data_IF_294423411276
#
_entry.id   IF_294423411276
#
_cell.length_a   1.000
_cell.length_b   1.000
_cell.length_c   1.000
_cell.angle_alpha   90.00
_cell.angle_beta   90.00
_cell.angle_gamma   90.00
#
_symmetry.space_group_name_H-M   'P 1'
#
loop_
_entity.id
_entity.type
_entity.pdbx_description
1 polymer ?
#
# COMPACT_ATOMS: atom_id res chain seq x y z
N UNK A 1 38.24 -3.01 -4.07
CA UNK A 1 37.52 -3.46 -2.76
C UNK A 1 36.31 -2.11 -2.21
N UNK A 2 37.19 -0.88 -1.60
CA UNK A 2 35.95 0.33 -1.09
C UNK A 2 35.27 0.61 -2.18
N UNK A 3 35.83 1.00 -3.43
CA UNK A 3 35.83 1.83 -4.43
C UNK A 3 34.86 1.37 -5.22
N UNK A 4 35.12 -0.43 -5.67
CA UNK A 4 34.36 -1.40 -6.58
C UNK A 4 32.56 -1.38 -6.36
N UNK A 5 32.41 -1.43 -4.56
CA UNK A 5 31.89 -1.55 -3.53
C UNK A 5 30.66 -0.28 -3.97
N UNK A 6 31.29 0.91 -3.95
CA UNK A 6 30.36 1.83 -3.85
C UNK A 6 29.89 2.27 -5.40
N UNK A 7 30.95 1.62 -6.46
CA UNK A 7 30.75 1.98 -7.71
C UNK A 7 28.98 1.12 -7.84
N UNK A 8 29.14 -0.01 -7.16
CA UNK A 8 28.00 -1.05 -7.61
C UNK A 8 26.75 -0.27 -7.14
N UNK A 9 27.03 -0.02 -5.94
CA UNK A 9 25.72 0.93 -5.19
C UNK A 9 25.44 2.06 -6.02
N UNK A 10 26.23 2.83 -6.68
CA UNK A 10 25.97 4.17 -7.44
C UNK A 10 24.90 3.45 -8.46
N UNK A 11 25.78 2.28 -9.60
CA UNK A 11 25.21 1.92 -10.47
C UNK A 11 23.67 1.24 -10.33
N UNK A 12 23.10 0.73 -9.11
CA UNK A 12 22.03 -0.04 -9.29
C UNK A 12 21.35 0.82 -8.11
N UNK A 13 21.81 1.87 -8.08
CA UNK A 13 20.54 2.58 -6.66
C UNK A 13 19.26 2.40 -6.75
N UNK A 14 18.36 2.31 -8.12
CA UNK A 14 17.29 1.81 -8.38
C UNK A 14 17.23 0.78 -7.61
N UNK A 15 17.95 -0.31 -7.51
CA UNK A 15 17.52 -1.75 -7.22
C UNK A 15 17.19 -1.95 -5.85
N UNK A 16 17.79 -0.61 -4.79
CA UNK A 16 17.48 -0.84 -3.17
C UNK A 16 16.16 0.40 -3.35
N UNK A 17 15.61 -0.04 -1.97
CA UNK A 17 14.53 0.82 -1.68
C UNK A 17 15.16 2.09 -1.12
N UNK A 18 14.27 3.44 -1.09
CA UNK A 18 14.74 4.37 -0.42
C UNK A 18 13.19 5.13 -0.11
N UNK A 19 13.39 5.98 1.26
CA UNK A 19 11.93 6.51 1.28
C UNK A 19 11.64 7.27 0.80
N UNK A 20 12.39 7.93 -0.09
CA UNK A 20 11.21 8.83 -1.47
C UNK A 20 11.35 8.54 -2.17
N UNK A 21 11.19 7.23 -2.71
CA UNK A 21 10.80 6.71 -3.77
C UNK A 21 9.74 5.95 -3.36
N UNK A 22 8.29 6.20 -4.27
CA UNK A 22 6.58 5.54 -4.15
C UNK A 22 7.30 3.89 -4.02
N UNK A 23 6.25 3.06 -3.44
CA UNK A 23 6.46 1.64 -3.78
C UNK A 23 4.90 1.35 -4.89
N UNK A 24 5.60 2.07 -6.30
CA UNK A 24 4.50 1.65 -7.20
C UNK A 24 4.84 0.51 -7.97
N UNK A 25 3.10 -0.45 -7.67
CA UNK A 25 3.12 -1.17 -8.69
C UNK A 25 4.18 -1.34 -9.90
N UNK A 26 4.52 -2.89 -9.89
CA UNK A 26 5.00 -2.98 -11.79
C UNK A 26 4.03 -3.11 -12.30
N UNK A 27 4.02 -1.98 -13.55
CA UNK A 27 3.11 -2.21 -14.33
C UNK A 27 3.10 -3.99 -14.78
N UNK A 28 1.68 -3.86 -15.40
CA UNK A 28 1.47 -5.53 -16.15
C UNK A 28 1.82 -6.96 -15.23
N UNK A 29 1.86 -6.42 -13.83
CA UNK A 29 1.21 -7.17 -12.52
C UNK A 29 -0.07 -7.01 -11.50
N UNK A 30 -0.92 -6.45 -12.32
CA UNK A 30 -2.16 -5.86 -11.91
C UNK A 30 -3.13 -7.61 -11.55
N UNK A 31 -3.37 -7.52 -10.33
CA UNK A 31 -4.30 -8.76 -10.24
C UNK A 31 -6.03 -8.20 -10.44
N UNK A 32 -6.61 -8.66 -11.04
CA UNK A 32 -8.03 -9.04 -10.80
C UNK A 32 -8.47 -9.96 -10.21
N UNK A 33 -9.66 -9.48 -8.98
CA UNK A 33 -10.05 -10.26 -8.10
C UNK A 33 -11.51 -10.27 -8.68
N UNK A 34 -12.34 -11.15 -8.92
CA UNK A 34 -13.44 -11.42 -9.18
C UNK A 34 -13.90 -12.20 -8.06
N UNK A 35 -15.52 -11.63 -7.93
CA UNK A 35 -16.13 -12.15 -6.62
C UNK A 35 -16.95 -13.12 -7.58
N UNK A 36 -17.10 -14.63 -6.73
CA UNK A 36 -18.24 -15.77 -7.45
C UNK A 36 -19.25 -15.45 -7.44
N UNK A 37 -20.01 -14.31 -6.84
CA UNK A 37 -21.17 -13.91 -6.49
C UNK A 37 -21.57 -12.81 -7.15
N UNK A 38 -22.78 -12.44 -7.21
CA UNK A 38 -23.45 -10.81 -7.67
C UNK A 38 -23.49 -10.25 -6.72
N UNK A 39 -24.24 -8.73 -6.71
CA UNK A 39 -24.76 -8.09 -5.74
C UNK A 39 -26.19 -8.38 -5.39
N UNK A 40 -26.90 -8.13 -4.51
CA UNK A 40 -26.39 -7.76 -3.09
C UNK A 40 -25.08 -8.45 -2.41
N UNK A 41 -24.22 -7.76 -1.90
CA UNK A 41 -23.49 -8.64 -1.37
C UNK A 41 -23.48 -9.05 0.48
N UNK A 42 -23.19 -10.26 0.82
CA UNK A 42 -23.39 -10.85 2.05
C UNK A 42 -22.75 -9.46 2.92
N UNK A 43 -23.98 -9.33 4.17
CA UNK A 43 -24.08 -8.36 4.98
C UNK A 43 -22.64 -9.03 6.18
N UNK A 44 -22.12 -9.85 6.33
CA UNK A 44 -21.14 -9.86 6.84
C UNK A 44 -19.83 -9.35 6.10
N UNK A 45 -19.80 -9.10 4.67
CA UNK A 45 -18.98 -8.10 4.16
C UNK A 45 -18.93 -6.64 4.87
N UNK A 46 -19.49 -6.44 4.98
CA UNK A 46 -19.69 -5.23 5.92
C UNK A 46 -20.06 -4.62 7.34
N UNK A 47 -18.91 -5.27 8.14
CA UNK A 47 -18.60 -5.36 9.32
C UNK A 47 -17.83 -4.08 9.66
N UNK A 48 -18.24 -3.28 10.53
CA UNK A 48 -17.45 -2.01 10.81
C UNK A 48 -16.11 -2.13 11.99
N UNK A 49 -15.05 -1.10 11.36
CA UNK A 49 -13.75 -1.58 12.03
C UNK A 49 -14.16 -1.71 13.70
N UNK A 50 -13.37 -2.55 14.01
CA UNK A 50 -12.93 -2.63 15.44
C UNK A 50 -12.40 -1.00 15.88
N UNK A 51 -12.93 -0.89 17.23
CA UNK A 51 -12.72 0.31 18.12
C UNK A 51 -11.29 -0.28 18.18
N UNK A 52 -10.19 1.05 18.05
CA UNK A 52 -9.02 1.12 18.43
C UNK A 52 -8.65 2.03 19.63
N UNK A 53 -7.63 1.12 20.69
CA UNK A 53 -7.35 2.28 21.92
C UNK A 53 -6.47 3.71 21.05
N UNK A 54 -7.05 4.93 21.99
CA UNK A 54 -6.06 6.19 21.21
C UNK A 54 -4.70 5.88 20.89
N UNK A 55 -4.02 5.55 21.60
CA UNK A 55 -2.15 5.14 20.89
C UNK A 55 -2.44 4.00 19.72
N UNK A 56 -3.14 3.54 19.80
CA UNK A 56 -3.20 2.39 18.31
C UNK A 56 -3.61 3.14 17.12
N UNK A 57 -4.58 3.79 17.47
CA UNK A 57 -5.02 4.69 16.28
C UNK A 57 -4.42 5.85 16.06
N UNK A 58 -3.39 6.77 16.50
CA UNK A 58 -2.23 7.63 16.64
C UNK A 58 -1.55 6.90 15.50
N UNK A 59 -0.87 5.73 16.10
CA UNK A 59 0.11 5.06 15.02
C UNK A 59 -0.25 3.86 13.96
N UNK A 60 -1.36 3.93 13.82
CA UNK A 60 -2.24 3.59 12.71
C UNK A 60 -2.29 4.73 11.72
N UNK A 61 -2.74 5.91 12.43
CA UNK A 61 -2.88 7.19 11.24
C UNK A 61 -1.59 7.41 10.64
N UNK A 62 -0.30 7.07 11.34
CA UNK A 62 1.08 7.87 10.86
C UNK A 62 1.08 6.76 9.64
N UNK A 63 1.19 5.63 9.92
CA UNK A 63 1.46 4.44 9.44
C UNK A 63 0.39 4.38 7.93
N UNK A 64 -1.08 4.78 8.13
CA UNK A 64 -1.39 4.73 6.58
C UNK A 64 -1.36 6.56 6.14
N UNK A 65 -1.06 7.33 6.42
CA UNK A 65 -0.35 8.70 6.09
C UNK A 65 1.43 8.20 5.04
N UNK A 66 1.90 7.42 5.50
CA UNK A 66 2.94 7.08 4.71
C UNK A 66 2.58 6.13 3.95
N UNK A 67 1.82 5.13 4.30
CA UNK A 67 1.63 4.32 2.75
C UNK A 67 0.66 4.73 1.48
N UNK A 68 0.11 6.40 2.55
CA UNK A 68 -0.90 6.86 0.90
C UNK A 68 0.47 7.52 0.28
N UNK A 69 1.74 8.02 0.88
CA UNK A 69 2.71 8.93 0.07
C UNK A 69 3.07 8.02 -0.63
N UNK A 70 3.71 6.84 -0.13
CA UNK A 70 4.09 5.86 -0.90
C UNK A 70 3.48 5.26 -1.94
N UNK A 71 1.97 5.32 -2.16
CA UNK A 71 1.21 5.15 -3.46
C UNK A 71 0.73 3.43 -2.83
N UNK A 72 0.63 3.07 -2.09
CA UNK A 72 0.61 1.73 -1.60
C UNK A 72 -1.38 1.29 -1.32
N UNK A 73 -1.51 2.64 -0.54
CA UNK A 73 -2.83 2.88 -0.26
C UNK A 73 -3.68 4.07 -0.90
N UNK A 74 -5.05 3.70 -0.88
CA UNK A 74 -5.91 5.16 -1.47
C UNK A 74 -6.46 5.39 -0.92
N UNK A 75 -7.42 6.91 -0.87
CA UNK A 75 -8.82 7.03 -0.40
C UNK A 75 -9.91 6.45 -1.19
N UNK A 76 -10.82 5.56 -1.11
CA UNK A 76 -11.96 5.37 -1.66
C UNK A 76 -12.80 5.80 -1.47
N UNK A 77 -13.84 6.23 -2.05
CA UNK A 77 -15.26 7.13 -1.73
C UNK A 77 -16.08 5.93 -1.31
N UNK A 78 -17.29 6.31 -0.64
CA UNK A 78 -18.27 5.39 -0.12
C UNK A 78 -19.18 5.39 -1.11
N UNK A 79 -19.12 6.23 -2.44
CA UNK A 79 -19.82 5.54 -3.79
C UNK A 79 -19.21 5.31 -4.77
N UNK A 80 -17.83 5.25 -4.48
CA UNK A 80 -16.94 4.49 -5.44
C UNK A 80 -17.17 3.28 -5.81
N UNK A 81 -17.45 2.54 -7.36
CA UNK A 81 -17.23 1.12 -7.64
C UNK A 81 -15.89 1.12 -7.97
N UNK A 82 -15.70 0.23 -6.59
CA UNK A 82 -13.94 -0.55 -7.34
C UNK A 82 -14.42 -1.91 -7.81
#
# INVERSE_FOLDING_TARGET
MRHELIDVLYTYNNAFSSDNEPLRAIKGHEVDITLNIDRPYPPVLRIPAYPAIPRAREALEKNNQELIQLGVLRRVGHNEEV
#
